data_IF_905115793399
#
_entry.id   IF_905115793399
#
_cell.length_a   1.000
_cell.length_b   1.000
_cell.length_c   1.000
_cell.angle_alpha   90.00
_cell.angle_beta   90.00
_cell.angle_gamma   90.00
#
_symmetry.space_group_name_H-M   'P 1'
#
loop_
_entity.id
_entity.type
_entity.pdbx_description
1 polymer ?
#
# COMPACT_ATOMS: atom_id res chain seq x y z
N UNK A 1 91.00 -16.88 28.68
CA UNK A 1 90.97 -18.43 28.18
C UNK A 1 89.72 -18.12 27.26
N UNK A 2 90.21 -19.14 26.06
CA UNK A 2 89.87 -19.77 25.43
C UNK A 2 88.37 -20.59 24.72
N UNK A 3 87.98 -19.86 23.40
CA UNK A 3 88.24 -20.48 22.68
C UNK A 3 86.53 -20.74 22.07
N UNK A 4 86.95 -21.33 21.24
CA UNK A 4 86.34 -21.56 20.04
C UNK A 4 84.81 -21.36 19.18
N UNK A 5 84.10 -21.28 18.01
CA UNK A 5 84.36 -21.72 16.73
C UNK A 5 82.89 -22.82 16.59
N UNK A 6 82.01 -22.59 15.65
CA UNK A 6 81.91 -22.89 14.42
C UNK A 6 80.79 -22.54 13.78
N UNK A 7 80.38 -21.62 12.73
CA UNK A 7 79.54 -21.65 11.72
C UNK A 7 79.30 -22.89 11.19
N UNK A 8 77.83 -22.39 10.36
CA UNK A 8 77.48 -22.91 9.17
C UNK A 8 75.97 -22.14 8.39
N UNK A 9 76.64 -20.97 7.83
CA UNK A 9 75.69 -20.90 6.93
C UNK A 9 75.09 -21.30 5.79
N UNK A 10 74.23 -21.77 5.65
CA UNK A 10 73.16 -21.83 4.35
C UNK A 10 72.37 -21.18 4.02
N UNK A 11 73.21 -20.67 2.80
CA UNK A 11 72.43 -19.26 2.12
C UNK A 11 71.11 -20.00 1.00
N UNK A 12 70.12 -19.79 1.64
CA UNK A 12 69.26 -20.58 0.18
C UNK A 12 69.39 -19.28 -0.66
N UNK A 13 70.38 -19.43 -1.57
CA UNK A 13 70.08 -18.52 -2.83
C UNK A 13 68.64 -18.81 -3.67
N UNK A 14 67.61 -18.06 -3.52
CA UNK A 14 66.19 -17.90 -3.86
C UNK A 14 66.68 -17.28 -5.38
N UNK A 15 66.63 -17.89 -6.74
CA UNK A 15 66.86 -16.98 -7.88
C UNK A 15 66.13 -15.75 -8.10
N UNK A 16 66.81 -15.11 -8.11
CA UNK A 16 66.22 -13.00 -8.43
C UNK A 16 64.85 -13.28 -8.73
N UNK A 17 65.17 -14.27 -10.09
CA UNK A 17 64.00 -14.66 -10.99
C UNK A 17 62.99 -14.77 -10.71
N UNK A 18 62.74 -15.38 -9.41
CA UNK A 18 61.46 -16.38 -8.80
C UNK A 18 60.41 -15.26 -8.37
N UNK A 19 61.22 -14.24 -7.52
CA UNK A 19 60.81 -13.34 -6.55
C UNK A 19 60.18 -12.27 -7.49
N UNK A 20 60.48 -11.68 -8.59
CA UNK A 20 60.43 -11.02 -9.51
C UNK A 20 58.86 -11.78 -10.50
N UNK A 21 58.72 -12.84 -10.80
CA UNK A 21 57.57 -14.16 -11.23
C UNK A 21 56.56 -13.35 -10.16
N UNK A 22 56.85 -13.85 -9.00
CA UNK A 22 56.04 -13.83 -8.05
C UNK A 22 55.19 -12.73 -8.00
N UNK A 23 56.12 -11.48 -7.71
CA UNK A 23 55.59 -10.17 -7.95
C UNK A 23 54.84 -10.11 -8.78
N UNK A 24 54.91 -9.80 -10.32
CA UNK A 24 54.15 -9.86 -10.92
C UNK A 24 52.91 -10.12 -11.13
N UNK A 25 53.22 -11.61 -10.36
CA UNK A 25 51.63 -13.10 -10.36
C UNK A 25 50.65 -12.13 -9.40
N UNK A 26 51.55 -11.61 -8.26
CA UNK A 26 50.57 -11.20 -7.66
C UNK A 26 50.30 -9.87 -7.65
N UNK A 27 50.95 -8.49 -8.24
CA UNK A 27 50.16 -7.63 -9.20
C UNK A 27 49.42 -7.60 -10.14
N UNK A 28 49.15 -8.79 -11.29
CA UNK A 28 48.26 -9.25 -11.70
C UNK A 28 46.97 -9.80 -11.44
N UNK A 29 47.27 -10.52 -10.34
CA UNK A 29 45.74 -10.95 -9.51
C UNK A 29 44.95 -10.03 -8.95
N UNK A 30 45.87 -8.99 -8.22
CA UNK A 30 45.63 -7.50 -7.87
C UNK A 30 44.94 -6.77 -8.71
N UNK A 31 45.49 -6.75 -9.55
CA UNK A 31 44.88 -5.61 -10.78
C UNK A 31 43.67 -6.20 -11.70
N UNK A 32 43.53 -7.79 -11.56
CA UNK A 32 42.53 -8.13 -12.21
C UNK A 32 41.21 -8.44 -11.09
N UNK A 33 41.51 -8.45 -9.74
CA UNK A 33 40.55 -8.45 -8.47
C UNK A 33 40.08 -7.18 -8.42
N UNK A 34 41.11 -5.92 -8.74
CA UNK A 34 40.46 -4.57 -8.46
C UNK A 34 39.79 -4.14 -9.86
N UNK A 35 39.94 -4.37 -11.00
CA UNK A 35 39.31 -4.10 -11.81
C UNK A 35 37.90 -4.76 -12.07
N UNK A 36 38.10 -6.40 -11.28
CA UNK A 36 36.92 -6.95 -11.19
C UNK A 36 35.45 -6.12 -10.05
N UNK A 37 36.27 -5.69 -9.41
CA UNK A 37 35.24 -5.58 -8.58
C UNK A 37 35.02 -3.63 -8.24
N UNK A 38 35.39 -2.88 -8.89
CA UNK A 38 35.40 -1.97 -9.42
C UNK A 38 34.37 -1.22 -10.97
N UNK A 39 34.38 -3.15 -12.23
CA UNK A 39 33.74 -2.53 -12.52
C UNK A 39 32.64 -3.09 -12.08
N UNK A 40 31.95 -3.91 -11.57
CA UNK A 40 30.81 -4.55 -10.39
C UNK A 40 30.29 -3.25 -9.62
N UNK A 41 31.41 -2.69 -9.34
CA UNK A 41 30.74 -1.27 -8.49
C UNK A 41 29.97 -0.05 -9.42
N UNK A 42 30.74 -0.15 -10.69
CA UNK A 42 30.48 0.84 -11.50
C UNK A 42 28.90 0.52 -12.40
N UNK A 43 28.84 -1.00 -12.11
CA UNK A 43 27.50 -1.55 -13.07
C UNK A 43 26.58 -1.23 -11.92
N UNK A 44 26.53 -1.46 -10.74
CA UNK A 44 25.69 -0.84 -9.65
C UNK A 44 25.25 0.05 -9.50
N UNK A 45 26.11 1.12 -9.59
CA UNK A 45 26.14 2.46 -9.48
C UNK A 45 25.32 2.78 -11.06
N UNK A 46 25.55 2.71 -11.64
CA UNK A 46 24.95 2.57 -13.26
C UNK A 46 23.72 2.11 -13.44
N UNK A 47 23.61 1.20 -12.76
CA UNK A 47 22.12 0.64 -12.49
C UNK A 47 20.98 1.41 -11.45
N UNK A 48 21.46 1.63 -10.18
CA UNK A 48 20.78 2.53 -9.37
C UNK A 48 20.69 3.91 -9.98
N UNK A 49 21.31 4.59 -11.39
CA UNK A 49 21.69 5.68 -11.33
C UNK A 49 20.34 5.53 -12.61
N UNK A 50 20.41 4.22 -13.15
CA UNK A 50 19.15 4.35 -13.94
C UNK A 50 17.97 3.70 -13.56
N UNK A 51 17.75 3.30 -12.29
CA UNK A 51 16.33 3.47 -11.40
C UNK A 51 16.18 4.90 -10.99
N UNK A 52 16.86 5.89 -11.00
CA UNK A 52 16.35 6.98 -10.21
C UNK A 52 15.60 8.01 -11.51
N UNK A 53 16.45 7.97 -12.69
CA UNK A 53 15.65 8.37 -13.75
C UNK A 53 13.93 8.45 -13.93
N UNK A 54 13.42 7.28 -13.20
CA UNK A 54 12.07 7.20 -13.52
C UNK A 54 11.38 7.74 -12.38
N UNK A 55 11.44 8.50 -11.89
CA UNK A 55 10.86 9.32 -10.85
C UNK A 55 9.15 9.88 -11.41
N UNK A 56 8.34 8.98 -11.48
CA UNK A 56 6.83 9.49 -11.26
C UNK A 56 6.13 8.96 -10.07
N UNK A 57 4.95 10.01 -10.28
CA UNK A 57 4.52 10.13 -8.79
C UNK A 57 3.48 9.46 -8.87
N UNK A 58 3.15 8.48 -7.92
CA UNK A 58 2.09 7.48 -8.18
C UNK A 58 0.82 8.90 -7.79
N UNK A 59 -0.46 8.32 -8.59
CA UNK A 59 -1.83 9.25 -8.22
C UNK A 59 -2.58 8.80 -7.29
N UNK A 60 -2.74 7.64 -6.83
CA UNK A 60 -3.25 6.63 -5.83
C UNK A 60 -2.77 7.12 -4.99
N UNK A 61 -3.80 7.34 -3.51
CA UNK A 61 -3.56 7.81 -2.38
C UNK A 61 -3.39 6.69 -1.10
N UNK A 62 -2.44 6.50 -0.49
CA UNK A 62 -2.07 5.44 0.60
C UNK A 62 -2.46 5.91 2.01
N UNK A 63 -3.10 4.62 2.67
CA UNK A 63 -3.53 4.64 3.56
C UNK A 63 -2.77 3.60 4.48
N UNK A 64 -2.56 4.13 5.57
CA UNK A 64 -1.48 3.29 6.70
C UNK A 64 -2.38 2.13 7.35
N UNK A 65 -4.14 2.53 7.55
CA UNK A 65 -4.75 1.60 7.74
C UNK A 65 -5.29 0.42 6.64
N UNK A 66 -4.59 0.65 5.55
CA UNK A 66 -5.36 -0.31 4.32
C UNK A 66 -6.21 -1.62 4.55
N UNK A 67 -5.64 -2.11 5.54
CA UNK A 67 -6.34 -3.33 6.00
C UNK A 67 -7.42 -3.54 7.04
N UNK A 68 -8.30 -2.30 6.72
CA UNK A 68 -9.43 -1.60 7.63
C UNK A 68 -10.39 -1.23 6.22
N UNK A 69 -9.50 -0.78 5.40
CA UNK A 69 -10.07 -0.14 4.21
C UNK A 69 -10.61 -0.68 2.79
N UNK A 70 -10.44 -1.94 2.90
CA UNK A 70 -9.65 -2.76 1.68
C UNK A 70 -10.92 -2.29 0.50
N UNK A 71 -12.19 -2.10 0.58
CA UNK A 71 -12.72 -1.80 -0.50
C UNK A 71 -12.31 -0.20 -1.08
N UNK A 72 -11.72 0.43 -0.58
CA UNK A 72 -10.51 2.04 -0.87
C UNK A 72 -10.17 1.39 -2.26
N UNK A 73 -9.37 0.28 -2.16
CA UNK A 73 -8.64 -0.23 -3.55
C UNK A 73 -9.02 -1.65 -4.31
N UNK A 74 -9.78 -2.60 -3.73
CA UNK A 74 -10.17 -3.48 -3.66
C UNK A 74 -12.24 -3.74 -4.18
N UNK A 75 -12.38 -3.52 -4.82
CA UNK A 75 -13.85 -3.63 -5.19
C UNK A 75 -14.59 -5.26 -4.67
N UNK A 76 -13.69 -6.16 -5.18
CA UNK A 76 -13.97 -7.79 -3.99
C UNK A 76 -13.86 -7.58 -2.98
N UNK A 77 -13.36 -7.24 -1.74
CA UNK A 77 -13.41 -6.71 -0.92
C UNK A 77 -14.79 -6.68 -0.33
N UNK A 78 -15.68 -6.10 -0.92
CA UNK A 78 -17.44 -5.52 -0.18
C UNK A 78 -18.04 -6.54 0.28
N UNK A 79 -18.25 -6.29 1.29
CA UNK A 79 -19.16 -7.12 2.06
C UNK A 79 -18.51 -8.29 2.67
N UNK A 80 -17.75 -8.07 2.66
CA UNK A 80 -16.49 -9.85 3.30
C UNK A 80 -16.80 -10.51 4.65
N UNK A 81 -17.33 -10.03 5.46
CA UNK A 81 -17.71 -9.94 6.76
C UNK A 81 -19.67 -9.82 6.70
N UNK A 82 -20.18 -10.84 7.45
CA UNK A 82 -21.97 -10.43 7.71
C UNK A 82 -21.77 -9.53 8.53
N UNK A 83 -21.49 -8.22 7.97
CA UNK A 83 -21.44 -6.96 8.53
C UNK A 83 -21.89 -6.14 8.00
N UNK A 84 -22.83 -4.90 8.31
CA UNK A 84 -22.54 -3.72 7.34
C UNK A 84 -21.82 -2.74 8.49
N UNK A 85 -20.50 -2.59 7.50
CA UNK A 85 -19.35 -1.85 7.57
C UNK A 85 -19.29 0.07 7.17
N UNK A 86 -19.39 1.29 8.22
CA UNK A 86 -19.24 2.19 7.74
C UNK A 86 -17.54 2.69 8.11
N UNK A 87 -17.00 3.25 7.57
CA UNK A 87 -15.86 4.01 7.75
C UNK A 87 -15.33 4.95 7.25
N UNK A 88 -14.73 5.83 7.52
CA UNK A 88 -13.89 7.23 7.61
C UNK A 88 -12.57 7.56 7.90
N UNK A 89 -11.53 7.98 7.33
CA UNK A 89 -10.40 8.39 7.27
C UNK A 89 -9.99 9.64 6.82
N UNK A 90 -8.86 10.18 7.79
CA UNK A 90 -8.68 11.57 7.51
C UNK A 90 -6.95 11.20 7.23
N UNK A 91 -6.18 11.36 6.30
CA UNK A 91 -5.12 11.64 6.55
C UNK A 91 -4.03 12.73 5.99
N UNK A 92 -3.16 13.43 7.05
CA UNK A 92 -2.62 14.08 6.96
C UNK A 92 -0.73 14.43 6.37
N UNK A 93 -0.51 14.35 5.34
CA UNK A 93 0.44 13.27 5.02
C UNK A 93 1.86 14.45 4.68
N UNK A 94 2.66 14.30 5.20
CA UNK A 94 4.37 15.43 5.42
C UNK A 94 3.56 16.64 6.12
N UNK A 95 3.04 16.54 7.00
CA UNK A 95 2.90 17.59 7.70
C UNK A 95 4.19 18.71 8.18
N UNK A 96 3.99 19.90 8.22
CA UNK A 96 5.11 20.57 8.77
C UNK A 96 5.29 21.62 6.60
N UNK A 97 5.18 20.71 5.50
CA UNK A 97 4.80 21.66 4.45
C UNK A 97 3.98 22.42 3.98
N UNK A 98 4.03 23.67 3.60
CA UNK A 98 3.05 24.30 2.96
C UNK A 98 2.19 23.86 1.58
N UNK A 99 0.51 23.48 2.09
CA UNK A 99 -0.07 22.78 1.20
C UNK A 99 0.25 21.63 1.02
N UNK A 100 0.31 20.52 1.97
CA UNK A 100 0.65 19.40 2.29
C UNK A 100 -0.09 18.65 1.87
N UNK A 101 -0.29 17.08 1.40
CA UNK A 101 -1.35 16.98 0.87
C UNK A 101 -2.17 16.19 1.97
N UNK A 102 -3.69 16.15 1.66
CA UNK A 102 -4.89 15.78 2.71
C UNK A 102 -5.99 14.87 2.12
N UNK A 103 -6.23 14.10 2.52
CA UNK A 103 -6.58 12.86 2.27
C UNK A 103 -8.40 12.96 3.21
N UNK A 104 -9.67 12.65 2.25
CA UNK A 104 -10.66 12.24 3.31
C UNK A 104 -11.13 10.82 2.31
N UNK A 105 -11.50 9.69 3.17
CA UNK A 105 -12.35 8.69 2.93
C UNK A 105 -13.31 8.81 3.64
N UNK A 106 -14.00 8.21 3.22
CA UNK A 106 -15.61 7.45 3.72
C UNK A 106 -16.13 6.21 2.48
N UNK A 107 -16.75 5.11 3.59
CA UNK A 107 -16.90 4.20 2.48
C UNK A 107 -18.25 3.50 3.51
N UNK A 108 -18.84 2.96 2.50
CA UNK A 108 -19.54 1.58 3.22
C UNK A 108 -20.01 0.39 2.38
N UNK A 109 -20.08 -0.33 3.05
CA UNK A 109 -20.30 -1.63 2.47
C UNK A 109 -20.92 -2.62 3.19
N UNK A 110 -21.40 -3.47 2.60
CA UNK A 110 -22.46 -4.38 3.39
C UNK A 110 -22.44 -5.69 2.28
N UNK A 111 -23.09 -7.03 3.39
CA UNK A 111 -23.08 -8.16 2.10
C UNK A 111 -24.78 -8.64 2.23
N UNK A 112 -25.47 -9.08 1.08
CA UNK A 112 -26.54 -9.37 0.85
C UNK A 112 -27.13 -10.73 0.19
N UNK A 113 -28.20 -11.48 0.63
CA UNK A 113 -28.16 -12.55 -0.73
C UNK A 113 -28.95 -12.44 -1.46
N UNK A 114 -28.68 -12.69 -2.68
CA UNK A 114 -29.38 -12.54 -4.25
C UNK A 114 -29.22 -14.45 -4.98
N UNK A 115 -30.49 -15.07 -5.42
CA UNK A 115 -29.86 -16.07 -6.18
C UNK A 115 -29.70 -17.09 -5.19
N UNK A 116 -29.65 -17.33 -3.77
CA UNK A 116 -28.71 -18.49 -3.15
C UNK A 116 -27.14 -18.19 -3.03
N UNK A 117 -27.11 -16.94 -3.58
CA UNK A 117 -25.31 -16.92 -3.67
C UNK A 117 -25.10 -14.89 -2.78
N UNK A 118 -24.11 -15.49 -1.96
CA UNK A 118 -23.23 -13.99 -1.36
C UNK A 118 -22.84 -13.13 -2.39
N UNK A 119 -23.63 -11.59 -2.26
CA UNK A 119 -22.78 -10.44 -2.69
C UNK A 119 -22.57 -10.08 -1.51
N UNK A 120 -21.94 -8.68 -2.29
CA UNK A 120 -21.73 -7.81 -1.54
C UNK A 120 -21.90 -6.00 -2.41
N UNK A 121 -22.09 -5.27 -1.57
CA UNK A 121 -22.42 -3.88 -1.96
C UNK A 121 -21.43 -3.09 -1.54
N UNK A 122 -21.45 -1.84 -2.18
CA UNK A 122 -20.25 -0.93 -1.64
C UNK A 122 -20.28 0.57 -2.36
N UNK A 123 -20.03 1.69 -1.30
CA UNK A 123 -20.09 2.94 -2.22
C UNK A 123 -19.22 3.26 -1.45
N UNK A 124 -18.45 4.14 -1.94
CA UNK A 124 -16.63 5.14 -1.63
C UNK A 124 -17.45 6.28 -2.01
N UNK A 125 -16.66 7.16 -1.26
CA UNK A 125 -16.15 8.49 -1.25
C UNK A 125 -14.91 8.81 -1.14
N UNK A 126 -13.75 9.74 -1.97
CA UNK A 126 -12.70 9.68 -1.58
C UNK A 126 -12.61 11.51 -2.43
N UNK A 127 -11.71 12.17 -1.51
CA UNK A 127 -11.48 13.44 -1.58
C UNK A 127 -9.85 13.79 -0.57
N UNK A 128 -8.78 13.61 -2.68
CA UNK A 128 -7.54 13.80 -1.75
C UNK A 128 -6.91 15.55 -2.45
N UNK A 129 -6.46 16.37 -1.67
CA UNK A 129 -6.18 17.58 -2.17
C UNK A 129 -4.94 17.77 -1.96
N UNK A 130 -4.00 18.03 -2.97
CA UNK A 130 -2.40 18.01 -3.55
C UNK A 130 -1.89 19.17 -3.81
N UNK A 131 -1.54 20.27 -2.87
CA UNK A 131 -1.21 21.42 -3.11
C UNK A 131 -2.26 22.40 -3.96
N UNK A 132 -2.50 22.78 -5.20
CA UNK A 132 -3.48 23.16 -5.85
C UNK A 132 -4.77 22.47 -6.65
N UNK A 133 -4.14 20.50 -6.62
CA UNK A 133 -4.78 19.85 -7.26
C UNK A 133 -5.98 19.52 -6.53
N UNK A 134 -6.99 19.00 -6.54
CA UNK A 134 -8.02 18.29 -6.02
C UNK A 134 -8.40 17.16 -6.58
N UNK A 135 -8.83 15.90 -6.21
CA UNK A 135 -8.83 14.61 -6.59
C UNK A 135 -10.22 14.07 -5.79
N UNK A 136 -11.16 14.06 -6.93
CA UNK A 136 -12.46 13.26 -5.49
C UNK A 136 -13.23 12.22 -6.95
N UNK A 137 -13.27 11.12 -5.61
CA UNK A 137 -13.61 9.69 -6.42
C UNK A 137 -14.56 9.39 -6.14
N UNK A 138 -15.89 9.08 -6.29
CA UNK A 138 -17.40 8.44 -6.21
C UNK A 138 -17.33 7.39 -6.78
N UNK A 139 -17.66 6.41 -6.19
CA UNK A 139 -17.60 5.06 -6.78
C UNK A 139 -18.71 4.21 -6.12
N UNK A 140 -19.41 3.43 -7.06
CA UNK A 140 -20.22 2.07 -6.72
C UNK A 140 -19.59 0.86 -6.76
N UNK A 141 -19.76 0.27 -6.17
CA UNK A 141 -19.21 -1.33 -5.98
C UNK A 141 -19.69 -2.51 -5.58
N UNK A 142 -19.66 -3.25 -6.68
CA UNK A 142 -20.58 -4.68 -6.47
C UNK A 142 -19.16 -5.94 -6.41
N UNK A 143 -19.83 -6.64 -5.85
CA UNK A 143 -19.12 -8.14 -5.59
C UNK A 143 -20.21 -9.43 -5.48
N UNK A 144 -19.56 -10.57 -6.28
CA UNK A 144 -20.04 -11.97 -6.21
C UNK A 144 -19.29 -12.49 -5.33
N UNK A 145 -19.78 -13.69 -4.53
CA UNK A 145 -19.06 -14.45 -3.83
C UNK A 145 -19.29 -15.95 -4.04
N UNK A 146 -18.25 -16.58 -4.28
CA UNK A 146 -18.44 -18.49 -4.23
C UNK A 146 -17.11 -18.65 -3.79
N UNK A 147 -17.76 -20.24 -2.95
CA UNK A 147 -16.86 -20.97 -2.24
C UNK A 147 -16.08 -21.81 -2.96
N UNK A 148 -14.59 -21.77 -2.88
CA UNK A 148 -13.96 -22.51 -3.65
C UNK A 148 -13.22 -23.11 -3.08
N UNK A 149 -11.89 -24.22 -3.26
CA UNK A 149 -11.04 -24.85 -2.50
C UNK A 149 -11.31 -24.64 -0.93
N UNK A 150 -12.48 -24.80 -0.09
CA UNK A 150 -12.45 -24.65 1.03
C UNK A 150 -12.13 -23.06 1.49
N UNK A 151 -11.91 -21.62 1.11
CA UNK A 151 -12.38 -21.00 1.12
C UNK A 151 -13.21 -20.06 0.02
N UNK A 152 -13.30 -18.93 0.18
CA UNK A 152 -14.14 -17.79 -0.57
C UNK A 152 -13.24 -17.22 -1.54
N UNK A 153 -14.01 -17.08 -2.92
CA UNK A 153 -13.43 -16.77 -3.76
C UNK A 153 -14.49 -15.27 -4.00
N UNK A 154 -14.15 -13.89 -4.17
CA UNK A 154 -14.98 -12.64 -4.47
C UNK A 154 -14.24 -12.70 -5.77
N UNK A 155 -15.14 -11.62 -6.49
CA UNK A 155 -15.08 -11.26 -7.89
C UNK A 155 -15.68 -9.94 -7.65
N UNK A 156 -15.21 -8.51 -7.84
CA UNK A 156 -15.46 -7.46 -7.86
C UNK A 156 -15.43 -6.56 -8.82
N UNK A 157 -16.28 -5.90 -8.75
CA UNK A 157 -16.31 -4.17 -9.53
C UNK A 157 -16.56 -3.38 -9.18
N UNK A 158 -16.32 -1.88 -9.84
CA UNK A 158 -16.86 -0.60 -9.55
C UNK A 158 -16.82 0.19 -10.75
N UNK A 159 -17.68 1.03 -10.56
CA UNK A 159 -17.59 2.33 -11.39
C UNK A 159 -17.80 3.27 -10.79
N UNK A 160 -17.72 4.52 -11.51
CA UNK A 160 -17.41 5.64 -10.25
C UNK A 160 -17.33 6.62 -11.05
N UNK A 161 -17.14 7.86 -11.12
CA UNK A 161 -16.82 9.18 -11.30
C UNK A 161 -15.63 9.81 -10.53
N UNK A 162 -14.58 10.30 -11.24
CA UNK A 162 -13.39 10.78 -11.06
C UNK A 162 -13.75 12.87 -11.48
N UNK A 163 -13.16 13.81 -10.55
CA UNK A 163 -13.32 14.77 -10.86
C UNK A 163 -12.10 15.07 -10.64
N UNK A 164 -11.57 16.01 -11.16
CA UNK A 164 -10.22 16.57 -11.00
C UNK A 164 -10.49 18.55 -10.96
N UNK A 165 -10.01 18.53 -10.21
CA UNK A 165 -10.17 20.77 -9.69
C UNK A 165 -8.38 20.86 -9.85
N UNK A 166 -8.57 21.99 -10.51
CA UNK A 166 -7.24 22.81 -10.45
C UNK A 166 -7.41 24.24 -10.09
N UNK A 167 -7.45 24.66 -9.25
CA UNK A 167 -7.43 26.17 -8.86
C UNK A 167 -5.79 27.25 -8.73
N UNK A 168 -6.27 27.67 -10.35
CA UNK A 168 -4.95 28.54 -10.83
C UNK A 168 -5.51 29.96 -10.31
N UNK A 169 -6.18 30.20 -9.35
CA UNK A 169 -6.39 31.59 -8.74
C UNK A 169 -5.09 31.57 -7.49
N UNK A 170 -4.84 30.59 -6.62
CA UNK A 170 -3.57 31.01 -5.94
C UNK A 170 -2.40 30.47 -6.35
N UNK A 171 -1.94 30.39 -7.58
CA UNK A 171 -0.83 30.84 -8.63
C UNK A 171 -0.45 32.07 -8.50
N UNK A 172 1.06 32.15 -7.72
CA UNK A 172 1.73 33.41 -7.70
C UNK A 172 3.02 33.63 -8.87
N UNK A 173 1.93 34.35 -10.01
CA UNK A 173 2.42 33.90 -11.36
C UNK A 173 3.37 35.41 -11.39
N UNK A 174 4.77 35.08 -11.74
CA UNK A 174 5.38 36.81 -12.82
C UNK A 174 4.98 37.13 -12.93
N UNK A 175 4.50 36.84 -14.38
CA UNK A 175 3.59 36.98 -15.44
C UNK A 175 2.06 36.85 -15.39
N UNK A 176 1.04 37.18 -14.78
CA UNK A 176 -0.56 37.24 -15.11
C UNK A 176 -0.97 36.92 -16.73
N UNK A 177 0.07 37.02 -17.65
CA UNK A 177 -0.62 36.97 -18.42
C UNK A 177 -0.36 35.93 -19.65
N UNK A 178 0.25 34.66 -19.15
CA UNK A 178 0.82 33.68 -19.64
C UNK A 178 0.00 32.70 -19.83
N UNK A 179 -0.51 32.81 -21.03
CA UNK A 179 -1.98 31.54 -21.89
C UNK A 179 -1.28 30.52 -20.96
N UNK A 180 -0.53 29.46 -20.95
CA UNK A 180 0.33 28.79 -20.16
C UNK A 180 -1.17 28.03 -18.86
N UNK A 181 -1.08 29.00 -18.06
CA UNK A 181 -2.05 29.18 -17.38
C UNK A 181 -3.17 29.40 -16.95
N UNK A 182 -3.90 28.83 -16.23
CA UNK A 182 -5.19 29.48 -15.80
C UNK A 182 -5.52 30.11 -14.70
N UNK A 183 -5.38 31.47 -14.54
CA UNK A 183 -5.83 32.07 -13.26
C UNK A 183 -7.17 31.98 -12.57
N UNK A 184 -7.79 30.99 -13.23
CA UNK A 184 -9.43 30.41 -12.58
C UNK A 184 -9.27 29.31 -12.17
N UNK A 185 -10.68 28.71 -10.93
CA UNK A 185 -10.64 27.51 -11.34
C UNK A 185 -10.91 26.60 -12.62
N UNK A 186 -10.43 25.63 -12.51
CA UNK A 186 -10.62 24.88 -13.67
C UNK A 186 -11.21 23.66 -12.88
N UNK A 187 -12.04 22.91 -13.19
CA UNK A 187 -12.19 20.57 -13.43
C UNK A 187 -13.04 20.50 -14.76
N UNK A 188 -12.86 19.40 -14.25
CA UNK A 188 -13.17 18.17 -15.32
C UNK A 188 -13.66 16.85 -14.57
N UNK A 189 -14.57 15.82 -15.28
CA UNK A 189 -14.94 14.85 -14.73
C UNK A 189 -14.88 13.51 -16.08
N UNK A 190 -14.53 12.55 -14.97
CA UNK A 190 -14.62 11.17 -16.46
C UNK A 190 -15.37 9.85 -15.43
N UNK A 191 -15.49 8.90 -16.22
CA UNK A 191 -15.94 7.49 -15.58
C UNK A 191 -14.66 6.59 -15.58
N UNK A 192 -14.88 6.44 -14.48
CA UNK A 192 -14.08 5.49 -13.57
C UNK A 192 -14.22 4.11 -13.41
N UNK A 193 -13.35 3.16 -13.81
CA UNK A 193 -13.81 1.58 -13.92
C UNK A 193 -12.61 0.37 -13.00
N UNK A 194 -13.10 0.14 -12.05
CA UNK A 194 -12.46 -1.09 -11.02
C UNK A 194 -12.75 -1.93 -11.29
N UNK A 195 -11.61 -3.40 -11.09
CA UNK A 195 -11.68 -4.96 -11.30
C UNK A 195 -11.34 -5.45 -9.94
N UNK A 196 -11.75 -6.29 -9.51
CA UNK A 196 -10.44 -6.82 -8.52
C UNK A 196 -11.25 -8.87 -8.17
N UNK A 197 -9.99 -9.39 -7.69
CA UNK A 197 -10.35 -10.34 -7.22
C UNK A 197 -9.95 -10.60 -5.71
N UNK A 198 -10.35 -11.20 -4.87
CA UNK A 198 -10.27 -11.38 -3.78
C UNK A 198 -10.53 -13.03 -2.90
N UNK A 199 -9.41 -13.54 -2.59
CA UNK A 199 -9.62 -14.86 -1.96
C UNK A 199 -10.09 -14.86 0.16
N UNK A 200 -10.38 -15.35 0.45
CA UNK A 200 -10.54 -15.66 1.85
C UNK A 200 -10.48 -16.93 2.26
N UNK A 201 -9.47 -17.24 2.45
CA UNK A 201 -9.29 -18.91 3.71
C UNK A 201 -9.28 -18.41 5.52
N UNK A 202 -9.44 -19.37 6.66
CA UNK A 202 -9.54 -19.63 7.29
C UNK A 202 -8.85 -18.82 8.20
N UNK A 203 -7.31 -18.60 7.63
CA UNK A 203 -6.16 -17.95 8.44
C UNK A 203 -5.62 -17.09 7.35
N UNK A 204 -5.68 -16.86 5.98
CA UNK A 204 -4.86 -15.96 5.45
C UNK A 204 -5.85 -15.24 4.36
N UNK A 205 -6.02 -14.49 3.45
CA UNK A 205 -6.41 -13.85 2.09
C UNK A 205 -5.33 -13.35 1.79
N UNK A 206 -5.75 -13.35 0.47
CA UNK A 206 -5.14 -12.47 -0.86
C UNK A 206 -5.65 -11.86 -2.07
N UNK A 207 -5.65 -10.78 -2.62
CA UNK A 207 -6.44 -10.10 -3.01
C UNK A 207 -5.70 -9.46 -4.56
N UNK A 208 -5.79 -9.15 -5.55
CA UNK A 208 -5.44 -8.28 -6.74
C UNK A 208 -6.84 -7.24 -7.30
N UNK A 209 -6.31 -6.75 -7.34
CA UNK A 209 -7.12 -5.78 -8.30
C UNK A 209 -6.46 -4.44 -9.13
N UNK A 210 -7.57 -3.73 -10.22
CA UNK A 210 -6.92 -2.69 -11.21
C UNK A 210 -7.88 -1.88 -10.40
N UNK A 211 -7.46 -0.83 -10.31
CA UNK A 211 -8.31 0.88 -10.78
C UNK A 211 -7.86 1.36 -12.20
N UNK A 212 -8.41 1.80 -12.15
CA UNK A 212 -7.84 3.43 -13.59
C UNK A 212 -8.49 2.34 -14.88
N UNK A 213 -8.93 1.40 -15.09
CA UNK A 213 -8.83 0.50 -15.61
C UNK A 213 -8.93 0.90 -17.32
N UNK A 214 -9.92 1.38 -17.47
CA UNK A 214 -10.24 2.78 -18.74
C UNK A 214 -9.35 3.69 -18.84
N UNK A 215 -8.50 4.07 -18.08
CA UNK A 215 -7.52 5.26 -17.88
C UNK A 215 -7.97 6.71 -18.30
N UNK A 216 -9.07 7.19 -17.23
CA UNK A 216 -10.00 8.14 -17.93
C UNK A 216 -8.75 9.79 -17.97
N UNK A 217 -9.44 9.73 -19.00
CA UNK A 217 -8.70 10.91 -19.63
C UNK A 217 -9.67 12.44 -18.90
N UNK A 218 -9.34 13.11 -18.16
CA UNK A 218 -9.74 14.14 -17.51
C UNK A 218 -9.48 15.40 -17.98
N UNK A 219 -10.65 16.35 -18.66
CA UNK A 219 -10.52 17.53 -19.85
C UNK A 219 -10.53 19.01 -18.59
N UNK A 220 -9.52 19.53 -18.16
CA UNK A 220 -8.94 20.61 -17.26
C UNK A 220 -9.11 22.02 -18.15
N UNK A 221 -10.64 22.30 -18.32
CA UNK A 221 -10.99 23.57 -18.96
C UNK A 221 -10.88 23.49 -20.41
N UNK A 222 -10.44 24.13 -21.39
CA UNK A 222 -10.48 24.15 -22.71
C UNK A 222 -9.12 23.27 -23.50
N UNK A 223 -7.80 23.66 -22.58
CA UNK A 223 -6.60 23.10 -23.20
C UNK A 223 -6.06 21.77 -22.43
N UNK A 224 -6.20 22.05 -21.34
CA UNK A 224 -5.57 20.96 -20.33
C UNK A 224 -6.28 19.44 -20.31
N UNK A 225 -5.47 18.55 -20.15
CA UNK A 225 -5.58 16.94 -20.25
C UNK A 225 -5.28 16.31 -19.34
N UNK A 226 -5.67 15.87 -18.22
CA UNK A 226 -4.93 15.15 -17.41
C UNK A 226 -5.42 13.32 -17.89
N UNK A 227 -4.49 12.67 -18.09
CA UNK A 227 -4.54 11.18 -18.16
C UNK A 227 -4.34 10.47 -16.89
N UNK A 228 -5.48 9.39 -16.08
CA UNK A 228 -5.35 8.54 -14.85
C UNK A 228 -4.59 7.40 -15.43
N UNK A 229 -3.64 7.08 -15.11
CA UNK A 229 -2.75 5.75 -15.68
C UNK A 229 -3.35 4.54 -14.87
N UNK A 230 -4.05 3.00 -14.87
CA UNK A 230 -4.26 1.90 -14.71
C UNK A 230 -3.50 1.84 -13.67
N UNK A 231 -3.52 1.09 -12.00
CA UNK A 231 -3.04 1.49 -11.20
C UNK A 231 -3.71 -0.39 -10.77
N UNK A 232 -2.70 -1.27 -10.02
CA UNK A 232 -2.36 -2.53 -9.83
C UNK A 232 -2.13 -2.53 -8.35
N UNK A 233 -2.84 -3.47 -7.83
CA UNK A 233 -2.94 -3.75 -6.60
C UNK A 233 -2.62 -4.91 -6.24
N UNK A 234 -1.76 -5.73 -4.93
CA UNK A 234 -1.48 -6.96 -4.64
C UNK A 234 -1.52 -6.69 -3.42
N UNK A 235 -2.43 -7.59 -2.65
CA UNK A 235 -2.76 -7.46 -1.02
C UNK A 235 -2.56 -8.88 -0.61
N UNK A 236 -1.89 -9.25 0.89
CA UNK A 236 -2.38 -10.48 1.23
C UNK A 236 -1.79 -10.13 2.84
N UNK A 237 -1.97 -11.49 3.58
CA UNK A 237 -2.04 -11.49 5.15
C UNK A 237 -2.38 -12.53 5.77
N UNK A 238 -2.34 -13.11 6.92
CA UNK A 238 -2.75 -13.75 7.44
C UNK A 238 -2.65 -13.57 9.02
N UNK A 239 -3.44 -14.45 9.65
CA UNK A 239 -3.58 -14.49 11.12
C UNK A 239 -3.14 -15.48 11.83
N UNK A 240 -1.87 -14.84 12.69
CA UNK A 240 -0.98 -16.08 13.42
C UNK A 240 -1.16 -16.37 14.58
N UNK A 241 -2.41 -17.33 15.73
CA UNK A 241 -3.20 -17.19 17.00
C UNK A 241 -1.60 -17.85 17.76
N UNK A 242 -1.21 -17.10 18.61
CA UNK A 242 -0.15 -17.19 19.66
C UNK A 242 -0.53 -18.90 20.73
N UNK A 243 -0.19 -18.35 21.73
CA UNK A 243 -0.29 -19.61 22.68
C UNK A 243 -1.58 -18.99 23.57
N UNK A 244 -1.27 -17.93 24.19
CA UNK A 244 -2.57 -17.07 24.82
C UNK A 244 -3.48 -16.91 23.46
N UNK A 245 -5.09 -17.41 24.55
CA UNK A 245 -6.22 -17.00 23.14
C UNK A 245 -6.19 -15.64 22.48
N UNK A 246 -6.28 -14.88 23.56
CA UNK A 246 -6.82 -13.15 23.53
C UNK A 246 -5.50 -12.80 22.42
N UNK A 247 -4.38 -13.22 22.21
CA UNK A 247 -3.40 -13.12 21.61
C UNK A 247 -3.45 -13.38 20.07
N UNK A 248 -3.32 -12.47 18.93
CA UNK A 248 -3.10 -12.81 17.62
C UNK A 248 -2.33 -11.97 16.51
N UNK A 249 -1.33 -12.25 15.88
CA UNK A 249 -0.46 -11.16 15.04
C UNK A 249 -0.87 -11.76 13.75
N UNK A 250 -1.00 -10.12 13.21
CA UNK A 250 -1.87 -10.20 11.77
C UNK A 250 -0.71 -9.50 11.19
N UNK A 251 0.38 -10.09 10.55
CA UNK A 251 0.99 -9.73 9.06
C UNK A 251 0.22 -9.78 8.11
N UNK A 252 0.05 -8.56 7.45
CA UNK A 252 -0.08 -8.12 6.43
C UNK A 252 0.34 -7.20 5.14
N UNK A 253 0.55 -7.13 3.40
CA UNK A 253 1.42 -6.50 2.90
C UNK A 253 0.05 -5.91 2.07
N UNK A 254 0.66 -4.36 0.89
CA UNK A 254 -0.19 -3.87 0.44
C UNK A 254 1.07 -3.57 -0.58
N UNK A 255 0.98 -4.29 -2.08
CA UNK A 255 1.91 -3.61 -3.45
C UNK A 255 1.09 -2.60 -4.30
N UNK A 256 1.84 -1.31 -4.45
CA UNK A 256 0.92 -0.88 -6.01
C UNK A 256 1.90 -0.48 -6.76
N UNK A 257 1.32 -0.90 -7.63
CA UNK A 257 1.97 -0.01 -9.12
C UNK A 257 1.46 0.62 -10.09
N UNK A 258 1.77 1.59 -10.56
CA UNK A 258 0.97 1.58 -12.05
C UNK A 258 1.91 1.17 -13.44
N UNK A 259 2.90 0.32 -13.03
CA UNK A 259 3.39 -0.22 -14.50
C UNK A 259 4.68 0.97 -14.17
N UNK A 260 5.17 1.80 -13.83
CA UNK A 260 6.76 2.67 -13.89
C UNK A 260 6.96 2.70 -12.42
N UNK A 261 6.14 3.23 -11.62
CA UNK A 261 6.66 2.95 -10.08
C UNK A 261 5.75 1.75 -9.56
N UNK A 262 6.15 2.25 -7.91
CA UNK A 262 5.81 0.42 -7.31
C UNK A 262 6.42 1.06 -5.85
N UNK A 263 4.79 1.03 -4.86
CA UNK A 263 5.21 1.21 -3.65
C UNK A 263 4.62 -0.12 -3.04
N UNK A 264 5.58 -0.62 -2.18
CA UNK A 264 5.28 -1.62 -0.96
C UNK A 264 5.05 -1.66 0.74
N UNK A 265 3.81 -1.88 1.12
CA UNK A 265 3.80 -1.49 2.57
C UNK A 265 3.46 -2.83 3.33
N UNK A 266 4.28 -3.22 4.45
CA UNK A 266 3.74 -4.31 5.11
C UNK A 266 3.74 -3.73 6.24
N UNK A 267 2.75 -4.04 6.95
CA UNK A 267 2.25 -4.06 8.24
C UNK A 267 2.28 -5.39 9.35
N UNK A 268 3.03 -5.20 10.76
CA UNK A 268 2.68 -6.69 11.36
C UNK A 268 1.52 -6.09 12.75
N UNK A 269 1.10 -6.53 12.75
CA UNK A 269 -0.05 -6.05 14.18
C UNK A 269 -0.14 -6.84 15.15
N UNK A 270 -0.20 -6.69 16.36
CA UNK A 270 -0.45 -7.70 17.63
C UNK A 270 -1.67 -7.51 18.61
N UNK A 271 -3.11 -8.16 17.71
CA UNK A 271 -4.29 -7.66 18.27
C UNK A 271 -4.55 -8.57 19.60
N UNK A 272 -5.30 -7.75 20.34
CA UNK A 272 -5.61 -8.27 21.58
C UNK A 272 -7.31 -8.64 21.43
N UNK A 273 -7.99 -10.02 21.66
CA UNK A 273 -9.51 -9.90 21.41
C UNK A 273 -9.86 -10.45 23.07
N UNK A 274 -10.88 -9.69 23.43
CA UNK A 274 -11.58 -10.43 24.71
C UNK A 274 -12.94 -9.82 24.74
N UNK A 275 -13.98 -10.75 24.23
CA UNK A 275 -15.25 -10.34 24.27
C UNK A 275 -15.58 -10.06 23.00
N UNK A 276 -16.03 -8.76 23.53
CA UNK A 276 -16.71 -7.98 21.97
C UNK A 276 -15.22 -6.30 22.15
N UNK A 277 -14.74 -6.86 22.46
CA UNK A 277 -12.98 -5.42 22.71
C UNK A 277 -12.14 -6.33 21.95
N UNK A 278 -11.46 -5.49 21.18
CA UNK A 278 -10.28 -5.82 19.93
C UNK A 278 -9.75 -4.41 20.13
N UNK A 279 -8.44 -4.46 21.10
CA UNK A 279 -7.44 -3.55 20.25
C UNK A 279 -5.71 -3.99 19.81
N UNK A 280 -5.59 -3.03 19.05
CA UNK A 280 -4.10 -3.93 18.56
C UNK A 280 -3.33 -2.05 18.64
N UNK A 281 -1.95 -2.96 18.51
CA UNK A 281 -1.44 -1.72 18.24
C UNK A 281 -0.07 -2.78 16.77
N UNK A 282 0.59 -1.78 16.37
CA UNK A 282 1.50 -2.00 14.92
C UNK A 282 2.33 -1.38 14.55
N UNK A 283 3.84 -2.15 13.89
CA UNK A 283 4.69 -1.23 12.82
C UNK A 283 3.97 -1.62 11.57
N UNK A 284 4.37 -0.99 10.81
CA UNK A 284 4.55 -0.30 9.29
C UNK A 284 5.97 -0.67 9.02
N UNK A 285 5.79 -0.84 8.01
CA UNK A 285 7.62 -0.62 6.87
C UNK A 285 6.90 -0.46 5.64
N UNK A 286 7.46 0.81 4.83
CA UNK A 286 7.38 0.76 3.73
C UNK A 286 8.88 0.97 2.89
N UNK A 287 9.40 0.30 2.31
CA UNK A 287 10.81 -0.07 2.13
C UNK A 287 11.18 1.31 0.76
N UNK A 288 12.06 1.92 1.07
CA UNK A 288 12.91 3.16 0.76
C UNK A 288 11.74 4.68 0.99
N UNK A 289 10.96 4.18 1.78
CA UNK A 289 10.00 5.55 1.99
C UNK A 289 9.67 6.28 3.54
N UNK A 290 9.14 4.82 4.28
CA UNK A 290 8.89 4.73 5.86
C UNK A 290 8.72 4.24 6.37
N UNK A 291 8.46 4.43 8.23
CA UNK A 291 8.49 3.66 8.65
C UNK A 291 6.91 3.78 9.70
N UNK A 292 6.01 3.66 10.19
CA UNK A 292 4.96 3.77 10.64
C UNK A 292 4.18 3.47 12.28
N UNK A 293 4.03 3.58 12.81
CA UNK A 293 3.39 3.10 14.22
C UNK A 293 1.94 3.56 14.16
N UNK A 294 1.47 2.63 14.64
CA UNK A 294 -0.31 2.73 14.41
C UNK A 294 -0.79 1.60 15.86
N UNK A 295 -2.07 2.64 16.36
CA UNK A 295 -2.81 1.81 17.61
C UNK A 295 -4.54 2.34 16.82
N UNK A 296 -4.75 1.19 17.56
CA UNK A 296 -6.49 1.03 17.53
C UNK A 296 -7.22 -0.07 17.95
N UNK A 297 -8.19 0.13 17.70
CA UNK A 297 -9.50 -1.36 18.45
C UNK A 297 -10.78 -1.22 17.82
N UNK A 298 -11.63 -1.64 18.48
CA UNK A 298 -13.13 -2.32 18.05
C UNK A 298 -13.57 -2.45 19.27
N UNK A 299 -14.52 -1.32 20.02
CA UNK A 299 -15.33 -1.60 21.06
C UNK A 299 -16.90 -1.16 20.91
N UNK A 300 -17.37 -2.55 20.77
CA UNK A 300 -18.86 -2.76 20.76
C UNK A 300 -19.58 -2.35 19.05
N UNK A 301 -18.62 -2.59 17.64
CA UNK A 301 -18.49 -2.40 16.80
C UNK A 301 -18.38 -0.43 16.07
N UNK A 302 -17.47 0.08 17.44
CA UNK A 302 -17.03 1.59 16.77
C UNK A 302 -15.53 0.89 16.76
N UNK A 303 -15.02 1.05 15.40
CA UNK A 303 -13.63 0.92 15.27
C UNK A 303 -13.05 2.63 15.17
N UNK A 304 -11.84 2.30 15.80
CA UNK A 304 -10.93 3.49 15.69
C UNK A 304 -9.42 3.18 15.51
N UNK A 305 -8.87 3.87 14.69
CA UNK A 305 -7.34 4.02 14.85
C UNK A 305 -7.04 4.97 14.10
N UNK A 306 -5.57 5.69 14.60
CA UNK A 306 -4.51 6.73 14.51
C UNK A 306 -2.88 5.83 14.12
N UNK A 307 -2.09 6.54 13.04
CA UNK A 307 -1.01 6.10 12.83
C UNK A 307 0.19 7.33 12.25
N UNK A 308 1.37 6.97 13.07
CA UNK A 308 1.78 7.97 12.48
C UNK A 308 2.80 7.64 11.81
N UNK A 309 3.18 8.03 10.39
CA UNK A 309 4.12 7.92 9.28
C UNK A 309 5.71 8.61 9.64
N UNK A 310 6.94 7.71 9.83
CA UNK A 310 7.59 8.70 9.76
C UNK A 310 8.82 8.46 8.30
N UNK A 311 8.89 9.60 7.64
CA UNK A 311 9.57 9.45 6.18
C UNK A 311 11.30 8.67 6.39
N UNK A 312 11.45 7.94 5.89
CA UNK A 312 13.05 7.82 5.89
C UNK A 312 13.77 8.06 4.64
N UNK A 313 12.81 8.77 3.94
CA UNK A 313 13.50 8.93 2.70
C UNK A 313 14.11 10.70 2.74
N UNK A 314 14.30 10.82 1.50
CA UNK A 314 14.88 12.35 1.36
C UNK A 314 14.20 13.68 1.53
N UNK A 315 12.74 13.11 1.47
CA UNK A 315 11.94 14.05 1.53
C UNK A 315 11.19 13.84 3.14
N UNK A 316 11.61 14.78 4.66
CA UNK A 316 11.61 14.59 5.60
C UNK A 316 11.18 15.80 6.33
N UNK A 317 9.79 16.26 6.22
CA UNK A 317 9.45 17.40 6.42
C UNK A 317 9.64 17.39 8.14
N UNK A 318 10.05 16.30 8.83
CA UNK A 318 10.67 16.16 10.46
C UNK A 318 8.75 15.94 10.90
N UNK A 319 7.97 16.60 10.89
CA UNK A 319 6.60 16.21 11.47
C UNK A 319 5.81 14.83 10.62
N UNK A 320 6.57 13.73 9.83
CA UNK A 320 5.86 13.05 9.28
C UNK A 320 4.20 13.23 8.91
N UNK A 321 3.26 11.95 8.83
CA UNK A 321 2.29 11.50 8.61
C UNK A 321 1.57 11.58 9.26
N UNK A 322 0.74 12.09 9.54
CA UNK A 322 -0.86 11.68 10.84
C UNK A 322 -1.84 11.14 9.67
N UNK A 323 -2.48 9.64 10.12
CA UNK A 323 -3.88 9.10 10.00
C UNK A 323 -4.69 8.71 11.35
N UNK A 324 -6.25 9.46 10.96
CA UNK A 324 -7.00 8.68 11.57
C UNK A 324 -7.97 8.58 10.90
N UNK A 325 -8.46 7.17 12.07
CA UNK A 325 -9.46 6.31 11.27
C UNK A 325 -10.75 6.07 12.16
N UNK A 326 -11.93 5.72 11.71
CA UNK A 326 -13.13 5.47 12.99
C UNK A 326 -13.98 4.82 11.65
N UNK A 327 -14.56 3.95 11.76
CA UNK A 327 -15.70 3.13 11.69
C UNK A 327 -16.80 2.82 12.32
N UNK A 328 -17.67 1.85 11.91
CA UNK A 328 -18.91 1.71 12.29
C UNK A 328 -19.53 0.44 12.15
N UNK A 329 -19.28 -0.98 12.53
CA UNK A 329 -19.32 -2.44 12.29
C UNK A 329 -20.85 -2.92 13.04
N UNK A 330 -21.76 -3.04 12.21
CA UNK A 330 -23.00 -3.92 12.57
C UNK A 330 -23.32 -5.04 12.59
N UNK A 331 -23.59 -6.23 12.69
CA UNK A 331 -23.56 -7.60 12.54
C UNK A 331 -24.99 -7.61 11.99
N UNK A 332 -25.22 -8.05 10.68
CA UNK A 332 -26.02 -9.07 9.89
C UNK A 332 -26.64 -9.90 10.40
N UNK A 333 -27.60 -10.18 10.16
CA UNK A 333 -28.16 -11.85 10.33
C UNK A 333 -28.84 -11.86 9.02
N UNK A 334 -27.97 -12.92 8.03
CA UNK A 334 -28.36 -12.74 6.62
C UNK A 334 -28.86 -14.12 6.77
N UNK A 335 -29.04 -15.06 8.01
CA UNK A 335 -29.61 -16.20 7.77
C UNK A 335 -31.55 -16.22 7.73
N UNK A 336 -31.91 -16.81 6.32
CA UNK A 336 -33.33 -16.32 6.79
C UNK A 336 -33.71 -17.34 7.93
N UNK A 337 -34.56 -16.63 8.57
CA UNK A 337 -35.62 -17.09 9.49
C UNK A 337 -36.74 -17.91 8.47
N UNK A 338 -36.54 -19.42 8.57
CA UNK A 338 -37.38 -20.32 7.68
C UNK A 338 -38.64 -19.87 8.53
N UNK A 339 -39.72 -19.54 7.88
CA UNK A 339 -41.13 -18.99 8.47
C UNK A 339 -41.39 -20.96 8.53
N UNK A 340 -41.49 -21.32 9.77
CA UNK A 340 -42.35 -22.52 9.93
C UNK A 340 -43.56 -22.74 10.00
N UNK A 341 -44.41 -22.80 8.81
CA UNK A 341 -45.40 -22.70 8.33
C UNK A 341 -46.47 -24.03 8.62
N UNK A 342 -45.53 -24.54 9.53
CA UNK A 342 -45.96 -25.47 10.26
C UNK A 342 -45.90 -25.47 11.63
N UNK A 343 -46.91 -24.84 12.56
CA UNK A 343 -47.86 -25.05 13.85
C UNK A 343 -48.62 -25.94 13.27
N UNK A 344 -48.33 -27.12 13.83
CA UNK A 344 -49.38 -28.48 13.93
C UNK A 344 -50.05 -27.91 14.94
N UNK A 345 -51.66 -27.07 14.33
CA UNK A 345 -52.11 -27.42 15.79
C UNK A 345 -53.17 -28.71 15.88
N UNK A 346 -52.15 -29.41 16.82
CA UNK A 346 -53.05 -30.96 17.43
C UNK A 346 -54.15 -30.68 18.03
N UNK A 347 -55.20 -30.12 17.17
CA UNK A 347 -56.92 -30.50 17.83
C UNK A 347 -57.29 -31.37 18.65
N UNK A 348 -57.03 -31.61 20.32
CA UNK A 348 -57.48 -32.99 20.67
C UNK A 348 -59.13 -32.61 20.81
#
# INVERSE_FOLDING_TARGET
MSKNHVCMSSCLKIPSACLIFFCFYTIIILHKRYTYVFKRKIIIIFGLTLVSLLSHAQYDVSFSHYFDMEPSFNAASVGKQPKLNVSAAYAIDLAGFKHNPQTMYAGADMPFIFLKTTHGAGLQFMNDKIGLFTHQRLALQYAVKMKLFGGQLSTGVSAGMLSESFDGSKLDLEDSSDPAFTSSKVDGNALDLAVGLYYTHRNWYAGISAQHINSPLVRLGETNELKVDATYYLTGGCNIKLRSPFLTIKPSFLVRTDGVAYRGDITTRLVYTHEKKMMYVGAGYSPTNSVTVLVGGNVHGIVMGYSYEMYTSAINPGNGSHELFIGYQMDLNLQKKGRNLHKSVRIL
#
